data_IF_904056824605
#
_entry.id   IF_904056824605
#
_cell.length_a   1.000
_cell.length_b   1.000
_cell.length_c   1.000
_cell.angle_alpha   90.00
_cell.angle_beta   90.00
_cell.angle_gamma   90.00
#
_symmetry.space_group_name_H-M   'P 1'
#
loop_
_entity.id
_entity.type
_entity.pdbx_description
1 polymer ?
#
# COMPACT_ATOMS: atom_id res chain seq x y z
N UNK A 1 15.86 16.41 14.81
CA UNK A 1 15.55 14.86 16.22
C UNK A 1 14.83 14.20 14.68
N UNK A 2 15.34 13.04 15.48
CA UNK A 2 14.56 12.05 14.12
C UNK A 2 13.04 12.07 14.66
N UNK A 3 12.35 12.09 13.48
CA UNK A 3 10.87 11.56 13.75
C UNK A 3 10.17 10.15 14.43
N UNK A 4 9.60 9.75 14.96
CA UNK A 4 8.91 8.52 14.72
C UNK A 4 8.30 7.96 13.50
N UNK A 5 8.87 7.26 12.85
CA UNK A 5 8.33 5.98 11.44
C UNK A 5 7.04 5.25 12.10
N UNK A 6 6.59 5.38 11.32
CA UNK A 6 4.58 5.04 10.92
C UNK A 6 4.97 3.37 10.88
N UNK A 7 4.70 2.29 11.86
CA UNK A 7 5.00 1.20 12.50
C UNK A 7 3.99 0.05 10.89
N UNK A 8 3.47 0.60 11.00
CA UNK A 8 2.48 -0.17 9.61
C UNK A 8 3.33 0.23 8.64
N UNK A 9 3.54 1.28 7.87
CA UNK A 9 3.98 1.59 6.29
C UNK A 9 5.68 1.38 6.55
N UNK A 10 6.52 0.90 7.86
CA UNK A 10 7.75 0.54 8.20
C UNK A 10 7.56 -1.25 7.95
N UNK A 11 7.13 -1.46 6.78
CA UNK A 11 7.27 -3.09 7.03
C UNK A 11 7.64 -3.27 4.87
N UNK A 12 8.11 -3.63 4.52
CA UNK A 12 8.92 -3.50 3.06
C UNK A 12 7.81 -3.80 1.68
N UNK A 13 6.77 -4.74 2.32
CA UNK A 13 5.74 -5.15 1.10
C UNK A 13 4.54 -3.85 1.48
N UNK A 14 4.50 -3.65 2.46
CA UNK A 14 3.17 -2.62 2.33
C UNK A 14 4.35 -1.04 1.87
N UNK A 15 4.82 -1.04 2.26
CA UNK A 15 5.67 0.11 1.64
C UNK A 15 5.47 0.31 0.08
N UNK A 16 5.76 -1.02 -0.66
CA UNK A 16 6.18 -1.60 -1.31
C UNK A 16 4.80 -1.06 -2.31
N UNK A 17 3.16 -1.68 -2.03
CA UNK A 17 2.32 -1.52 -2.18
C UNK A 17 1.49 0.17 -1.81
N UNK A 18 1.97 0.39 -1.26
CA UNK A 18 1.55 2.15 -1.29
C UNK A 18 2.18 2.77 -1.92
N UNK A 19 3.67 2.64 -2.65
CA UNK A 19 4.32 3.39 -3.39
C UNK A 19 3.76 3.03 -4.80
N UNK A 20 3.46 1.71 -5.04
CA UNK A 20 2.68 1.59 -6.44
C UNK A 20 1.67 2.48 -6.58
N UNK A 21 0.46 2.29 -5.49
CA UNK A 21 -0.49 2.99 -5.45
C UNK A 21 -0.72 4.31 -5.50
N UNK A 22 0.43 5.02 -5.03
CA UNK A 22 0.21 6.28 -5.29
C UNK A 22 0.46 7.20 -6.17
N UNK A 23 0.99 6.19 -7.32
CA UNK A 23 1.06 6.48 -8.20
C UNK A 23 0.50 6.23 -9.69
N UNK A 24 -0.45 5.39 -9.39
CA UNK A 24 -1.80 5.17 -10.11
C UNK A 24 -3.25 5.80 -9.37
N UNK A 25 -4.48 6.09 -10.10
CA UNK A 25 -5.84 5.99 -9.72
C UNK A 25 -6.05 4.34 -8.90
N UNK A 26 -6.07 3.30 -9.63
CA UNK A 26 -6.21 2.18 -8.89
C UNK A 26 -5.13 0.90 -9.50
N UNK A 27 -5.01 -0.20 -8.61
CA UNK A 27 -4.20 -1.23 -9.38
C UNK A 27 -5.20 -2.38 -9.22
N UNK A 28 -5.35 -3.45 -10.25
CA UNK A 28 -5.33 -5.18 -9.76
C UNK A 28 -4.56 -5.72 -8.89
N UNK A 29 -5.09 -6.83 -7.98
CA UNK A 29 -4.26 -7.83 -7.23
C UNK A 29 -3.49 -8.43 -7.37
N UNK A 30 -3.42 -8.62 -8.84
CA UNK A 30 -2.89 -9.71 -10.22
C UNK A 30 -1.55 -8.51 -10.26
N UNK A 31 -1.40 -7.25 -10.79
CA UNK A 31 -0.84 -6.47 -10.90
C UNK A 31 0.32 -6.28 -9.89
N UNK A 32 -0.66 -5.75 -9.14
CA UNK A 32 0.16 -5.64 -7.16
C UNK A 32 0.81 -6.78 -7.19
N UNK A 33 0.46 -7.82 -7.20
CA UNK A 33 1.52 -9.41 -6.89
C UNK A 33 2.47 -9.33 -8.03
N UNK A 34 2.27 -9.31 -9.04
CA UNK A 34 3.85 -8.93 -10.08
C UNK A 34 4.54 -8.03 -9.81
N UNK A 35 4.06 -7.11 -9.61
CA UNK A 35 5.35 -5.65 -9.38
C UNK A 35 5.90 -5.97 -7.51
N UNK A 36 5.24 -6.44 -7.33
CA UNK A 36 6.05 -6.58 -5.62
C UNK A 36 6.16 -7.84 -5.37
N UNK A 37 6.09 -8.61 -6.38
CA UNK A 37 7.17 -10.40 -6.69
C UNK A 37 6.37 -10.80 -5.20
N UNK A 38 5.04 -10.56 -4.54
CA UNK A 38 4.70 -11.35 -3.72
C UNK A 38 3.94 -12.76 -3.82
N UNK A 39 4.20 -13.21 -2.94
CA UNK A 39 3.22 -14.26 -3.03
C UNK A 39 1.56 -14.03 -2.56
N UNK A 40 0.68 -14.52 -3.50
CA UNK A 40 -0.96 -14.28 -2.81
C UNK A 40 -1.21 -14.27 -1.51
N UNK A 41 -0.77 -15.01 -0.61
CA UNK A 41 -1.33 -15.36 0.70
C UNK A 41 -0.41 -13.83 1.26
N UNK A 42 0.65 -14.16 1.16
CA UNK A 42 1.06 -12.38 1.94
C UNK A 42 0.57 -11.65 1.59
N UNK A 43 0.53 -11.42 -0.25
CA UNK A 43 -0.49 -9.62 -0.25
C UNK A 43 -1.55 -9.73 0.43
N UNK A 44 -2.55 -10.66 0.35
CA UNK A 44 -3.52 -10.72 0.85
C UNK A 44 -3.66 -10.27 2.30
N UNK A 45 -3.31 -10.84 3.43
CA UNK A 45 -2.72 -10.14 4.54
C UNK A 45 -2.11 -8.78 4.78
N UNK A 46 -1.12 -8.44 3.65
CA UNK A 46 -1.02 -7.10 4.08
C UNK A 46 -1.64 -6.12 3.17
N UNK A 47 -2.20 -6.19 2.47
CA UNK A 47 -3.75 -5.60 2.22
C UNK A 47 -5.29 -5.29 3.01
N UNK A 48 -5.07 -6.31 3.27
CA UNK A 48 -6.24 -6.11 4.35
C UNK A 48 -5.37 -5.30 5.67
N UNK A 49 -4.02 -5.70 6.05
CA UNK A 49 -3.83 -4.48 7.26
C UNK A 49 -4.01 -3.39 6.76
N UNK A 50 -3.14 -3.07 5.63
CA UNK A 50 -4.19 -1.28 5.25
C UNK A 50 -5.03 -0.97 4.91
N UNK A 51 -5.73 -2.17 4.57
CA UNK A 51 -7.57 -1.81 4.25
C UNK A 51 -8.36 -1.51 5.61
N UNK A 52 -8.03 -2.73 6.62
CA UNK A 52 -7.87 -2.28 8.02
C UNK A 52 -7.56 -0.82 8.89
N UNK A 53 -6.43 -0.55 8.50
CA UNK A 53 -6.19 0.58 8.92
C UNK A 53 -6.72 2.14 7.98
N UNK A 54 -7.49 2.33 7.48
CA UNK A 54 -8.05 2.72 5.86
C UNK A 54 -6.87 3.66 5.14
N UNK A 55 -5.99 2.92 4.94
CA UNK A 55 -4.91 3.36 4.27
C UNK A 55 -5.30 2.65 1.99
N UNK A 56 -5.90 1.62 2.43
CA UNK A 56 -6.33 1.32 0.88
C UNK A 56 -7.68 0.91 0.90
N UNK A 57 -8.01 1.18 -0.01
CA UNK A 57 -9.55 1.05 -0.33
C UNK A 57 -9.45 -0.65 -1.19
N UNK A 58 -10.38 -1.48 -1.07
CA UNK A 58 -10.14 -2.72 -1.43
C UNK A 58 -11.79 -3.21 -1.46
N UNK A 59 -11.99 -3.02 -3.22
CA UNK A 59 -13.13 -3.15 -4.28
C UNK A 59 -13.00 -4.56 -4.71
N UNK A 60 -14.06 -5.33 -4.41
CA UNK A 60 -14.36 -6.88 -4.93
C UNK A 60 -15.44 -6.81 -6.19
N UNK A 61 -14.40 -6.97 -7.67
CA UNK A 61 -15.73 -6.78 -8.37
C UNK A 61 -15.41 -8.04 -9.50
N UNK A 62 -16.06 -7.93 -10.80
CA UNK A 62 -15.53 -9.08 -11.87
C UNK A 62 -15.11 -8.55 -13.20
N UNK A 63 -14.11 -8.92 -13.67
CA UNK A 63 -13.64 -8.09 -15.53
C UNK A 63 -13.57 -9.49 -16.25
N UNK A 64 -15.48 -9.30 -16.43
CA UNK A 64 -16.13 -10.14 -17.24
C UNK A 64 -16.57 -11.21 -16.08
N UNK A 65 -15.96 -12.57 -16.72
CA UNK A 65 -16.55 -13.64 -15.89
C UNK A 65 -15.81 -14.13 -14.80
N UNK A 66 -14.80 -12.85 -14.59
CA UNK A 66 -13.75 -13.26 -13.68
C UNK A 66 -13.78 -12.59 -12.08
N UNK A 67 -13.54 -13.40 -10.97
CA UNK A 67 -13.46 -12.17 -10.15
C UNK A 67 -12.25 -11.18 -9.79
N UNK A 68 -12.58 -10.05 -10.09
CA UNK A 68 -11.03 -9.24 -9.70
C UNK A 68 -11.59 -8.71 -8.32
N UNK A 69 -10.27 -8.12 -7.58
CA UNK A 69 -9.99 -7.08 -6.49
C UNK A 69 -8.93 -5.94 -7.09
N UNK A 70 -9.92 -4.99 -6.77
CA UNK A 70 -9.69 -3.75 -7.14
C UNK A 70 -8.77 -3.07 -6.03
N UNK A 71 -7.63 -2.43 -5.59
CA UNK A 71 -6.88 -1.96 -4.76
C UNK A 71 -6.91 -0.21 -4.90
N UNK A 72 -7.10 0.35 -4.22
CA UNK A 72 -6.79 2.70 -4.52
C UNK A 72 -6.57 3.14 -3.04
N UNK A 73 -5.42 3.83 -3.16
CA UNK A 73 -5.34 4.44 -2.04
C UNK A 73 -6.02 5.22 -1.64
N UNK A 74 -5.92 5.48 -0.52
CA UNK A 74 -7.13 6.87 0.57
C UNK A 74 -6.32 8.09 0.61
N UNK A 75 -7.14 8.90 0.63
CA UNK A 75 -6.42 10.08 0.98
C UNK A 75 -5.89 10.07 2.60
N UNK A 76 -6.40 9.26 3.80
CA UNK A 76 -5.69 9.00 4.54
C UNK A 76 -4.99 8.08 4.53
N UNK A 77 -4.35 7.09 3.28
CA UNK A 77 -3.24 6.29 3.08
C UNK A 77 -2.14 7.21 2.26
N UNK A 78 -2.69 8.02 1.60
CA UNK A 78 -1.34 9.23 1.19
C UNK A 78 -1.16 10.26 2.11
N UNK A 79 -1.71 10.74 3.07
CA UNK A 79 -0.85 11.77 4.35
C UNK A 79 -0.32 10.67 5.20
N UNK A 80 -0.82 9.22 5.20
CA UNK A 80 0.42 8.43 5.86
C UNK A 80 1.54 8.22 5.36
N UNK A 81 1.59 8.10 4.14
CA UNK A 81 2.55 7.61 3.24
C UNK A 81 3.35 8.91 3.59
N UNK A 82 2.94 9.77 2.84
CA UNK A 82 3.54 11.22 2.95
C UNK A 82 4.27 11.49 4.28
N UNK A 83 3.99 11.33 5.01
CA UNK A 83 4.10 11.57 6.75
C UNK A 83 5.16 10.74 7.15
N UNK A 84 5.20 9.39 6.40
CA UNK A 84 6.52 8.37 6.55
C UNK A 84 7.37 8.90 5.81
N UNK A 85 7.37 9.06 4.76
CA UNK A 85 8.59 9.41 3.87
C UNK A 85 9.25 10.98 4.82
N UNK A 86 8.31 11.93 4.97
CA UNK A 86 8.74 12.94 5.76
C UNK A 86 9.80 12.61 6.88
N UNK A 87 9.43 11.39 7.90
CA UNK A 87 9.68 11.01 8.80
C UNK A 87 11.38 10.35 8.25
N UNK A 88 11.27 9.68 7.71
CA UNK A 88 12.70 8.76 6.80
C UNK A 88 13.58 9.50 6.42
N UNK A 89 13.14 10.69 5.74
CA UNK A 89 14.39 11.58 5.39
C UNK A 89 15.22 12.12 6.32
N UNK A 90 14.51 12.52 7.29
CA UNK A 90 15.67 12.52 9.01
C UNK A 90 16.25 12.32 9.25
N UNK A 91 16.29 10.86 8.41
CA UNK A 91 17.62 9.45 9.04
C UNK A 91 18.87 9.72 7.86
N UNK A 92 17.96 9.91 6.95
CA UNK A 92 18.64 9.99 5.28
C UNK A 92 19.32 11.37 4.85
N UNK A 93 18.75 12.14 5.30
CA UNK A 93 19.39 13.72 4.72
C UNK A 93 19.81 14.16 6.44
N UNK A 94 21.10 14.46 6.42
CA UNK A 94 21.66 15.49 7.08
C UNK A 94 22.62 16.73 6.74
#
# INVERSE_FOLDING_TARGET
MFKGLNPLLHSELRLAVMSLLISVEEADFVYIRQETGATAGNLSVQIDKLSAAGYVEVTKTFKGKKPCTICRITPQGVQAFEEYVEALKTYIIK
#
